data_IF_529292899525
#
_entry.id   IF_529292899525
#
_cell.length_a   1.000
_cell.length_b   1.000
_cell.length_c   1.000
_cell.angle_alpha   90.00
_cell.angle_beta   90.00
_cell.angle_gamma   90.00
#
_symmetry.space_group_name_H-M   'P 1'
#
loop_
_entity.id
_entity.type
_entity.pdbx_description
1 polymer ?
#
# COMPACT_ATOMS: atom_id res chain seq x y z
N UNK A 1 12.39 16.91 -9.78
CA UNK A 1 13.34 15.79 -9.30
C UNK A 1 13.16 14.31 -8.70
N UNK A 2 13.43 14.17 -9.20
CA UNK A 2 13.08 12.22 -8.33
C UNK A 2 13.70 12.08 -6.82
N UNK A 3 13.28 11.97 -5.81
CA UNK A 3 13.97 11.56 -4.63
C UNK A 3 14.15 10.84 -4.34
N UNK A 4 15.42 10.11 -3.96
CA UNK A 4 15.79 8.54 -4.08
C UNK A 4 16.09 8.16 -2.37
N UNK A 5 15.87 7.25 -2.09
CA UNK A 5 16.21 6.75 -0.55
C UNK A 5 17.14 5.40 -0.76
N UNK A 6 18.34 5.17 -0.78
CA UNK A 6 19.17 4.42 -1.60
C UNK A 6 19.37 3.78 -0.29
N UNK A 7 19.72 2.51 -0.28
CA UNK A 7 19.87 1.26 0.78
C UNK A 7 20.70 0.01 0.03
N UNK A 8 22.30 0.49 0.95
CA UNK A 8 23.21 -0.97 0.11
C UNK A 8 24.22 -1.33 1.27
N UNK A 9 24.15 -3.17 0.77
CA UNK A 9 24.62 -4.17 1.67
C UNK A 9 25.97 -3.91 1.37
N UNK A 10 26.96 -2.81 0.52
CA UNK A 10 28.12 -3.83 0.58
C UNK A 10 29.03 -1.79 0.15
N UNK A 11 29.99 -1.98 1.09
CA UNK A 11 31.07 -0.37 0.60
C UNK A 11 31.66 -0.35 -0.35
N UNK A 12 31.83 -1.38 -1.31
CA UNK A 12 32.80 -1.37 -2.65
C UNK A 12 31.63 -0.56 -3.23
N UNK A 13 29.98 -0.76 -3.62
CA UNK A 13 29.30 -0.10 -5.08
C UNK A 13 28.94 0.95 -4.14
N UNK A 14 28.51 1.31 -3.50
CA UNK A 14 28.02 2.68 -2.56
C UNK A 14 28.65 3.92 -3.55
N UNK A 15 29.77 4.39 -3.71
CA UNK A 15 29.85 5.68 -4.75
C UNK A 15 29.37 5.49 -5.61
N UNK A 16 29.56 3.94 -6.66
CA UNK A 16 29.47 4.24 -7.90
C UNK A 16 27.95 4.21 -8.07
N UNK A 17 26.97 3.70 -7.79
CA UNK A 17 25.58 4.01 -7.51
C UNK A 17 25.03 5.28 -7.25
N UNK A 18 24.90 5.93 -6.19
CA UNK A 18 25.29 7.03 -5.88
C UNK A 18 25.28 8.06 -6.87
N UNK A 19 26.90 7.67 -7.59
CA UNK A 19 27.76 8.68 -8.58
C UNK A 19 26.56 8.78 -9.54
N UNK A 20 26.05 7.40 -10.77
CA UNK A 20 25.36 7.50 -11.45
C UNK A 20 24.13 8.19 -11.42
N UNK A 21 23.56 7.71 -10.24
CA UNK A 21 22.32 8.21 -9.98
C UNK A 21 22.17 9.61 -10.10
N UNK A 22 22.81 10.54 -9.55
CA UNK A 22 23.61 11.71 -9.11
C UNK A 22 23.66 12.55 -10.80
N UNK A 23 24.58 11.72 -11.64
CA UNK A 23 24.81 11.51 -12.99
C UNK A 23 23.38 12.10 -14.01
N UNK A 24 22.71 11.17 -13.62
CA UNK A 24 21.54 10.64 -14.21
C UNK A 24 20.24 11.73 -13.63
N UNK A 25 20.26 12.83 -13.21
CA UNK A 25 19.82 13.82 -12.52
C UNK A 25 18.59 13.59 -11.18
N UNK A 26 19.05 12.42 -10.79
CA UNK A 26 18.33 12.15 -9.37
C UNK A 26 18.72 13.10 -8.20
N UNK A 27 18.06 13.22 -7.13
CA UNK A 27 18.11 13.78 -5.70
C UNK A 27 18.18 12.53 -4.91
N UNK A 28 19.13 12.19 -4.34
CA UNK A 28 19.53 10.77 -3.14
C UNK A 28 19.70 11.77 -1.53
N UNK A 29 18.43 11.56 -1.12
CA UNK A 29 18.02 12.09 0.53
C UNK A 29 19.67 11.47 1.49
N UNK A 30 19.64 10.37 1.32
CA UNK A 30 20.27 9.72 2.44
C UNK A 30 20.79 8.19 1.23
N UNK A 31 21.66 7.75 2.06
CA UNK A 31 22.37 6.89 1.68
C UNK A 31 22.85 6.07 2.99
N UNK A 32 22.17 4.74 3.58
CA UNK A 32 21.82 3.98 4.47
C UNK A 32 22.51 2.20 4.37
N UNK A 33 22.90 1.78 5.59
CA UNK A 33 23.19 0.10 4.81
C UNK A 33 22.00 -0.63 5.57
N UNK A 34 21.71 -1.55 5.61
CA UNK A 34 20.41 -2.48 5.46
C UNK A 34 20.37 -2.78 6.73
N UNK A 35 21.14 -2.23 8.38
CA UNK A 35 21.05 -2.54 9.65
C UNK A 35 20.15 -1.15 10.22
N UNK A 36 19.87 -0.19 9.02
CA UNK A 36 18.59 1.19 9.21
C UNK A 36 17.43 0.62 9.45
N UNK A 37 16.40 1.07 10.30
CA UNK A 37 15.24 1.16 10.49
C UNK A 37 14.29 1.68 9.42
N UNK A 38 14.48 1.11 7.79
CA UNK A 38 13.91 1.34 7.02
C UNK A 38 12.23 2.54 6.45
N UNK A 39 11.56 1.68 7.76
CA UNK A 39 10.42 2.71 8.09
C UNK A 39 10.16 3.86 8.35
N UNK A 40 11.21 3.89 9.81
CA UNK A 40 11.68 4.97 9.89
C UNK A 40 12.03 6.18 9.43
N UNK A 41 12.96 5.62 8.24
CA UNK A 41 13.60 6.50 7.28
C UNK A 41 12.62 6.89 6.12
N UNK A 42 12.04 6.19 5.82
CA UNK A 42 10.99 6.69 4.86
C UNK A 42 10.07 7.22 5.54
N UNK A 43 9.88 7.27 6.74
CA UNK A 43 8.40 8.20 7.51
C UNK A 43 9.54 9.50 7.56
N UNK A 44 10.48 9.81 7.99
CA UNK A 44 11.80 11.14 8.08
C UNK A 44 11.71 11.99 6.70
N UNK A 45 12.26 11.12 5.36
CA UNK A 45 12.73 11.56 4.56
C UNK A 45 11.89 11.84 3.81
N UNK A 46 10.25 11.00 3.59
CA UNK A 46 9.41 11.00 2.30
C UNK A 46 9.55 10.59 0.71
N UNK A 47 11.02 9.35 0.75
CA UNK A 47 11.42 9.82 -0.47
C UNK A 47 10.39 8.88 -1.35
N UNK A 48 11.05 9.49 -3.13
CA UNK A 48 9.53 8.96 -4.31
C UNK A 48 9.84 7.76 -4.82
N UNK A 49 10.52 6.96 -4.35
CA UNK A 49 11.58 5.87 -4.86
C UNK A 49 12.41 5.08 -3.39
N UNK A 50 12.75 4.09 -3.26
CA UNK A 50 13.69 3.46 -2.73
C UNK A 50 14.54 2.53 -3.09
N UNK A 51 15.59 2.83 -3.35
CA UNK A 51 16.56 1.87 -4.10
C UNK A 51 17.10 0.98 -2.97
N UNK A 52 17.39 -0.47 -3.39
CA UNK A 52 18.28 -1.21 -2.28
C UNK A 52 18.91 -1.99 -3.32
N UNK A 53 20.02 -2.12 -3.01
CA UNK A 53 21.59 -2.77 -3.17
C UNK A 53 21.96 -3.38 -2.64
N UNK A 54 21.44 -4.87 -2.84
CA UNK A 54 22.54 -5.87 -1.76
C UNK A 54 22.64 -7.21 -2.61
N UNK A 55 23.78 -7.81 -2.84
CA UNK A 55 24.29 -8.69 -3.27
C UNK A 55 23.46 -9.68 -3.28
N UNK A 56 22.39 -10.35 -1.62
CA UNK A 56 22.17 -11.16 -1.38
C UNK A 56 20.69 -10.70 -0.83
N UNK A 57 19.46 -10.59 -0.90
CA UNK A 57 18.96 -9.60 0.08
C UNK A 57 18.45 -10.90 0.71
N UNK A 58 18.95 -10.53 2.50
CA UNK A 58 18.51 -11.72 3.81
C UNK A 58 16.90 -11.21 4.27
N UNK A 59 16.21 -12.01 4.79
CA UNK A 59 15.35 -12.26 5.53
C UNK A 59 14.87 -10.89 5.78
N UNK A 60 15.84 -10.24 7.02
CA UNK A 60 15.73 -9.03 7.60
C UNK A 60 15.49 -8.06 6.88
N UNK A 61 16.22 -7.73 5.78
CA UNK A 61 15.52 -6.81 3.92
C UNK A 61 14.09 -6.71 3.68
N UNK A 62 14.08 -8.08 3.72
CA UNK A 62 12.46 -8.35 3.10
C UNK A 62 11.32 -7.99 3.73
N UNK A 63 11.42 -8.36 5.32
CA UNK A 63 10.20 -8.38 6.66
C UNK A 63 10.29 -6.40 6.47
N UNK A 64 11.58 -5.92 6.23
CA UNK A 64 11.51 -4.43 6.79
C UNK A 64 11.06 -3.80 5.40
N UNK A 65 10.97 -4.61 3.99
CA UNK A 65 10.46 -4.09 2.35
C UNK A 65 9.04 -4.24 2.96
N UNK A 66 8.02 -5.64 3.40
CA UNK A 66 7.04 -5.78 3.71
C UNK A 66 6.27 -4.76 4.56
N UNK A 67 7.20 -4.36 5.85
CA UNK A 67 6.26 -2.89 7.00
C UNK A 67 6.08 -2.07 5.72
N UNK A 68 7.35 -1.08 5.12
CA UNK A 68 7.08 -0.20 4.03
C UNK A 68 6.11 -0.10 2.85
N UNK A 69 5.84 -1.59 2.50
CA UNK A 69 4.79 -1.84 1.24
C UNK A 69 3.65 -2.09 1.69
N UNK A 70 3.30 -2.19 2.92
CA UNK A 70 2.07 -1.81 3.84
C UNK A 70 1.63 -0.53 4.55
N UNK A 71 2.62 -0.15 5.00
CA UNK A 71 2.74 1.37 6.38
C UNK A 71 2.56 2.34 5.32
N UNK A 72 3.57 2.46 4.40
CA UNK A 72 3.94 3.64 3.86
C UNK A 72 4.30 3.75 2.66
N UNK A 73 3.82 3.01 1.24
CA UNK A 73 3.66 2.13 0.28
C UNK A 73 4.31 3.29 -0.73
N UNK A 74 5.38 2.80 -1.20
CA UNK A 74 6.92 3.53 -2.17
C UNK A 74 7.06 2.17 -2.86
N UNK A 75 7.23 2.65 -4.20
CA UNK A 75 8.00 1.74 -5.31
C UNK A 75 9.09 1.47 -5.07
N UNK A 76 9.84 0.12 -4.73
CA UNK A 76 10.99 -0.39 -4.11
C UNK A 76 11.81 -1.16 -5.05
N UNK A 77 13.02 -0.80 -5.83
CA UNK A 77 13.78 -1.42 -6.93
C UNK A 77 14.65 -1.71 -6.24
N UNK A 78 14.85 -3.30 -5.96
CA UNK A 78 16.10 -4.30 -5.86
C UNK A 78 17.33 -4.37 -6.78
N UNK A 79 18.64 -4.06 -6.38
CA UNK A 79 19.43 -4.49 -7.24
C UNK A 79 20.36 -5.30 -6.43
N UNK A 80 20.84 -6.55 -7.31
CA UNK A 80 21.21 -7.84 -6.35
C UNK A 80 21.91 -9.26 -7.51
N UNK A 81 23.00 -9.50 -6.77
CA UNK A 81 23.60 -10.33 -7.96
C UNK A 81 22.62 -12.02 -7.61
N UNK A 82 21.80 -11.99 -6.72
CA UNK A 82 21.33 -13.13 -6.38
C UNK A 82 19.83 -13.56 -7.78
N UNK A 83 20.32 -14.89 -7.87
CA UNK A 83 19.61 -15.38 -9.62
C UNK A 83 18.20 -16.33 -9.25
N UNK A 84 18.69 -16.74 -7.94
CA UNK A 84 17.52 -17.59 -7.27
C UNK A 84 16.16 -17.37 -7.41
N UNK A 85 15.33 -18.11 -8.26
CA UNK A 85 14.16 -17.52 -9.08
C UNK A 85 13.06 -17.53 -7.65
N UNK A 86 13.38 -18.24 -6.50
CA UNK A 86 12.34 -18.48 -5.21
C UNK A 86 12.67 -17.08 -4.35
N UNK A 87 13.98 -16.63 -4.52
CA UNK A 87 14.33 -14.88 -3.64
C UNK A 87 13.64 -14.26 -4.32
N UNK A 88 13.92 -14.62 -5.43
CA UNK A 88 12.97 -13.27 -6.69
C UNK A 88 11.56 -13.32 -6.37
N UNK A 89 11.02 -14.70 -6.83
CA UNK A 89 9.41 -13.94 -5.98
C UNK A 89 9.09 -14.04 -4.69
N UNK A 90 9.92 -14.03 -3.88
CA UNK A 90 9.73 -13.94 -2.09
C UNK A 90 9.52 -12.30 -2.20
N UNK A 91 11.08 -11.80 -2.38
CA UNK A 91 10.90 -10.10 -2.95
C UNK A 91 9.71 -9.61 -3.69
N UNK A 92 9.21 -9.83 -4.69
CA UNK A 92 8.01 -9.18 -5.62
C UNK A 92 6.32 -9.43 -4.59
N UNK A 93 6.74 -10.76 -3.67
CA UNK A 93 5.40 -10.64 -2.79
C UNK A 93 5.86 -10.15 -1.65
N UNK A 94 6.88 -9.44 -1.26
CA UNK A 94 7.07 -8.94 0.00
C UNK A 94 6.78 -7.05 -0.55
N UNK A 95 6.56 -6.98 -1.78
CA UNK A 95 6.48 -5.34 -2.45
C UNK A 95 7.25 -5.19 -2.90
N UNK A 96 8.47 -5.54 -3.24
CA UNK A 96 9.54 -4.75 -4.63
C UNK A 96 8.82 -4.82 -6.22
N UNK A 97 8.90 -4.11 -6.40
CA UNK A 97 8.61 -3.35 -7.67
C UNK A 97 9.18 -3.80 -8.71
N UNK A 98 10.51 -3.26 -8.75
CA UNK A 98 11.53 -4.16 -9.99
C UNK A 98 12.51 -4.91 -8.85
N UNK A 99 12.88 -6.53 -9.79
CA UNK A 99 14.14 -6.87 -9.28
C UNK A 99 15.00 -7.11 -10.35
N UNK A 100 16.15 -6.63 -9.91
CA UNK A 100 17.00 -6.68 -11.29
C UNK A 100 18.52 -7.21 -10.66
N UNK A 101 18.48 -8.40 -11.44
CA UNK A 101 20.11 -9.41 -11.25
C UNK A 101 20.67 -8.61 -12.44
N UNK A 102 22.08 -8.60 -11.89
CA UNK A 102 23.50 -8.56 -12.73
C UNK A 102 23.09 -6.60 -12.72
N UNK A 103 24.04 -5.94 -12.40
CA UNK A 103 25.07 -4.39 -12.32
C UNK A 103 24.47 -3.51 -12.82
N UNK A 104 24.27 -2.36 -11.73
CA UNK A 104 24.13 -1.06 -12.00
C UNK A 104 24.70 -0.41 -13.64
N UNK A 105 23.82 -0.34 -14.34
CA UNK A 105 24.71 0.75 -15.61
C UNK A 105 23.66 1.96 -15.57
N UNK A 106 24.42 2.55 -15.65
CA UNK A 106 23.62 4.37 -15.40
C UNK A 106 22.50 4.89 -16.70
N UNK A 107 22.78 4.30 -18.04
CA UNK A 107 22.06 4.63 -18.90
C UNK A 107 20.84 3.87 -18.45
N UNK A 108 20.95 2.43 -18.12
CA UNK A 108 19.22 1.76 -17.68
C UNK A 108 18.61 2.36 -16.35
N UNK A 109 19.11 3.20 -15.21
CA UNK A 109 18.68 3.36 -14.02
C UNK A 109 17.34 4.22 -14.04
N UNK A 110 17.13 5.67 -15.20
CA UNK A 110 15.99 6.60 -15.68
C UNK A 110 15.16 5.45 -15.87
N UNK A 111 15.12 3.92 -17.59
CA UNK A 111 13.91 3.42 -17.61
C UNK A 111 13.76 2.43 -16.69
N UNK A 112 14.51 2.07 -15.39
CA UNK A 112 14.26 0.78 -14.63
C UNK A 112 13.28 1.82 -13.83
N UNK A 113 13.98 2.63 -13.10
CA UNK A 113 13.01 3.15 -12.40
C UNK A 113 11.35 3.65 -12.74
N UNK A 114 11.38 4.53 -14.04
CA UNK A 114 9.96 4.84 -15.00
C UNK A 114 9.30 3.60 -14.84
N UNK A 115 9.67 2.50 -14.93
CA UNK A 115 8.60 0.97 -15.09
C UNK A 115 8.26 0.43 -13.72
N UNK A 116 9.16 0.71 -12.57
CA UNK A 116 9.56 0.60 -11.50
C UNK A 116 7.55 1.57 -10.66
N UNK A 117 8.13 2.71 -10.87
CA UNK A 117 6.86 3.60 -10.44
C UNK A 117 5.78 3.66 -11.24
N UNK A 118 5.53 3.23 -12.88
CA UNK A 118 4.24 3.09 -13.74
C UNK A 118 3.59 1.64 -12.92
N UNK A 119 4.54 0.49 -12.59
CA UNK A 119 4.21 -0.79 -11.89
C UNK A 119 3.35 -0.30 -10.39
N UNK A 120 4.05 -0.15 -10.12
CA UNK A 120 3.70 0.54 -8.14
C UNK A 120 2.17 1.59 -8.41
N UNK A 121 2.01 2.78 -9.12
CA UNK A 121 1.29 2.83 -9.18
C UNK A 121 -0.33 2.47 -9.92
N UNK A 122 0.00 1.47 -10.89
CA UNK A 122 -0.96 0.36 -11.39
C UNK A 122 -1.64 -0.79 -10.09
N UNK A 123 -0.55 -1.42 -9.29
CA UNK A 123 -0.70 -2.13 -8.02
C UNK A 123 -1.62 -1.07 -7.23
N UNK A 124 -1.27 -0.30 -6.91
CA UNK A 124 -1.90 0.47 -5.72
C UNK A 124 -3.74 1.13 -6.26
N UNK A 125 -3.42 1.52 -7.66
CA UNK A 125 -4.54 1.53 -8.11
C UNK A 125 -5.71 0.58 -8.10
N UNK A 126 -5.62 -0.73 -8.40
CA UNK A 126 -5.92 -2.10 -8.41
C UNK A 126 -6.03 -2.38 -6.76
N UNK A 127 -5.35 -2.00 -5.60
CA UNK A 127 -5.58 -2.61 -4.39
C UNK A 127 -6.59 -1.23 -3.98
N UNK A 128 -6.67 0.16 -4.42
CA UNK A 128 -7.49 0.63 -3.96
C UNK A 128 -9.15 0.48 -4.84
N UNK A 129 -8.86 -0.09 -5.56
CA UNK A 129 -10.53 -0.47 -6.23
C UNK A 129 -10.67 -1.28 -5.56
N UNK A 130 -10.42 -2.83 -5.15
CA UNK A 130 -10.55 -3.38 -4.40
C UNK A 130 -11.07 -3.59 -3.05
N UNK A 131 -9.75 -2.24 -2.16
CA UNK A 131 -10.36 -1.94 -0.80
C UNK A 131 -12.32 -0.90 -1.42
N UNK A 132 -12.24 -0.51 -2.34
CA UNK A 132 -13.59 0.33 -2.54
C UNK A 132 -14.49 -0.50 -2.63
N UNK A 133 -14.39 -1.66 -3.03
CA UNK A 133 -15.55 -3.02 -3.89
C UNK A 133 -16.03 -3.56 -2.14
N UNK A 134 -14.93 -3.99 -1.53
CA UNK A 134 -14.91 -4.66 -0.56
C UNK A 134 -16.19 -3.95 0.82
N UNK A 135 -15.63 -2.57 0.69
CA UNK A 135 -16.30 -1.34 1.33
C UNK A 135 -17.66 -1.29 1.08
N UNK A 136 -17.79 -1.36 -0.02
CA UNK A 136 -19.05 -1.31 -1.06
C UNK A 136 -20.22 -2.96 -0.68
N UNK A 137 -19.41 -3.54 -0.55
CA UNK A 137 -19.94 -5.18 -0.25
C UNK A 137 -20.37 -4.87 1.34
N UNK A 138 -19.46 -5.05 2.10
CA UNK A 138 -19.98 -4.24 3.51
C UNK A 138 -20.92 -3.64 4.08
N UNK A 139 -21.29 -2.43 3.72
CA UNK A 139 -21.95 -1.10 3.61
C UNK A 139 -23.57 -1.89 3.26
N UNK A 140 -23.57 -2.32 1.81
CA UNK A 140 -24.85 -3.24 1.54
C UNK A 140 -25.04 -4.14 2.86
N UNK A 141 -24.50 -5.29 2.87
CA UNK A 141 -25.17 -6.19 3.85
C UNK A 141 -24.76 -5.59 5.20
N UNK A 142 -24.79 -4.52 5.72
CA UNK A 142 -25.14 -3.66 7.21
C UNK A 142 -26.54 -3.13 6.92
N UNK A 143 -26.77 -1.90 6.09
CA UNK A 143 -27.72 -1.64 4.96
C UNK A 143 -29.26 -2.84 5.10
N UNK A 144 -28.84 -3.90 4.48
CA UNK A 144 -30.04 -5.05 4.03
C UNK A 144 -30.16 -5.68 5.57
N UNK A 145 -28.84 -5.70 6.35
CA UNK A 145 -29.86 -6.06 7.86
C UNK A 145 -30.38 -5.19 8.31
N UNK A 146 -30.10 -4.07 8.48
CA UNK A 146 -30.56 -2.88 9.37
C UNK A 146 -32.23 -2.59 8.81
N UNK A 147 -32.12 -2.76 7.64
CA UNK A 147 -33.15 -3.37 6.72
C UNK A 147 -34.64 -4.04 7.31
N UNK A 148 -34.08 -5.85 7.46
CA UNK A 148 -34.60 -6.86 7.89
C UNK A 148 -35.09 -6.45 9.53
N UNK A 149 -33.74 -5.68 10.35
CA UNK A 149 -34.17 -5.14 11.77
C UNK A 149 -35.36 -4.38 11.82
N UNK A 150 -35.27 -3.20 10.87
CA UNK A 150 -36.43 -2.02 11.04
C UNK A 150 -38.09 -2.72 10.48
N UNK A 151 -37.78 -3.48 9.77
CA UNK A 151 -39.09 -4.46 9.45
C UNK A 151 -39.86 -5.27 10.56
N UNK A 152 -38.55 -6.12 11.25
CA UNK A 152 -39.30 -6.93 12.58
C UNK A 152 -39.87 -5.94 13.26
N UNK A 153 -39.30 -4.52 13.44
CA UNK A 153 -39.24 -3.70 14.86
C UNK A 153 -40.88 -2.76 14.77
N UNK A 154 -40.82 -2.59 13.41
CA UNK A 154 -41.76 -1.97 12.70
C UNK A 154 -43.13 -2.60 12.10
N UNK A 155 -43.19 -3.55 11.93
CA UNK A 155 -44.30 -4.57 10.98
C UNK A 155 -43.97 -3.95 9.72
N UNK A 156 -43.56 -3.31 8.77
CA UNK A 156 -43.47 -2.81 7.82
C UNK A 156 -42.81 -3.09 6.51
N UNK A 157 -43.42 -3.48 5.17
CA UNK A 157 -42.66 -4.14 4.01
C UNK A 157 -41.25 -3.12 3.88
N UNK A 158 -40.74 -3.96 2.94
CA UNK A 158 -39.10 -3.72 2.92
C UNK A 158 -38.66 -2.14 2.73
N UNK A 159 -40.33 -1.95 1.56
CA UNK A 159 -40.28 -0.33 0.66
C UNK A 159 -39.93 0.66 1.51
N UNK A 160 -41.23 0.20 2.82
CA UNK A 160 -41.19 1.33 3.63
C UNK A 160 -40.04 1.31 5.00
N UNK A 161 -39.18 0.50 4.91
CA UNK A 161 -38.21 -0.11 5.55
C UNK A 161 -37.05 1.20 5.34
N UNK A 162 -36.88 0.70 3.97
CA UNK A 162 -35.81 1.82 3.02
C UNK A 162 -36.09 2.61 3.25
N UNK A 163 -37.44 3.67 2.72
CA UNK A 163 -37.43 5.04 2.86
C UNK A 163 -37.75 5.60 4.19
N UNK A 164 -37.84 4.92 5.33
CA UNK A 164 -37.58 5.89 6.40
C UNK A 164 -36.22 5.83 7.03
N UNK A 165 -35.31 4.82 6.88
CA UNK A 165 -33.49 4.91 6.86
C UNK A 165 -33.09 6.06 5.35
N UNK A 166 -33.82 6.08 4.62
CA UNK A 166 -33.15 7.08 3.80
C UNK A 166 -33.71 8.95 4.20
N UNK A 167 -35.26 8.87 4.43
CA UNK A 167 -35.66 9.80 5.22
C UNK A 167 -34.81 10.01 6.31
N UNK A 168 -34.17 9.07 7.28
CA UNK A 168 -33.27 9.59 8.26
C UNK A 168 -31.85 10.11 8.11
N UNK A 169 -31.11 9.40 7.05
CA UNK A 169 -30.10 9.80 6.62
C UNK A 169 -30.04 11.21 5.82
N UNK A 170 -30.90 11.73 4.94
CA UNK A 170 -31.07 12.90 4.37
C UNK A 170 -31.75 14.27 5.79
N UNK A 171 -32.08 14.18 6.44
CA UNK A 171 -32.46 14.50 7.70
C UNK A 171 -31.21 14.97 8.33
N UNK A 172 -30.50 14.24 8.65
CA UNK A 172 -28.83 14.03 9.53
C UNK A 172 -27.43 14.61 8.97
N UNK A 173 -28.10 14.34 7.37
CA UNK A 173 -27.06 14.80 6.19
C UNK A 173 -25.93 13.41 6.66
N UNK A 174 -26.66 12.40 7.16
CA UNK A 174 -25.42 11.60 7.10
C UNK A 174 -25.35 10.63 5.47
N UNK A 175 -24.42 9.38 5.74
CA UNK A 175 -24.43 8.05 4.66
C UNK A 175 -25.53 7.24 5.31
N UNK A 176 -26.28 6.79 4.28
CA UNK A 176 -27.37 5.66 4.48
C UNK A 176 -26.72 4.63 5.78
N UNK A 177 -25.36 4.05 5.26
CA UNK A 177 -24.95 2.91 6.30
C UNK A 177 -24.43 3.52 7.82
N UNK A 178 -24.61 4.50 7.73
CA UNK A 178 -24.32 5.02 9.39
C UNK A 178 -25.75 4.87 10.18
N UNK A 179 -26.58 5.24 9.20
CA UNK A 179 -28.52 5.06 9.83
C UNK A 179 -28.10 3.52 10.30
N UNK A 180 -27.68 2.51 9.21
CA UNK A 180 -27.68 1.08 9.08
C UNK A 180 -27.27 0.92 10.09
N UNK A 181 -25.95 1.30 10.59
CA UNK A 181 -25.20 1.43 12.11
C UNK A 181 -25.75 1.47 13.38
N UNK A 182 -26.42 2.35 13.12
CA UNK A 182 -27.85 2.92 14.25
C UNK A 182 -28.51 2.22 14.59
N UNK A 183 -29.37 1.96 13.85
CA UNK A 183 -30.67 0.80 13.71
C UNK A 183 -29.72 -1.03 13.86
N UNK A 184 -28.60 -0.96 13.92
CA UNK A 184 -27.88 -2.61 14.57
C UNK A 184 -28.34 -2.06 15.66
N UNK A 185 -26.98 -1.36 16.16
CA UNK A 185 -26.72 -0.76 17.65
C UNK A 185 -28.22 -0.63 18.69
N UNK A 186 -29.05 0.01 17.92
CA UNK A 186 -30.07 0.11 19.02
C UNK A 186 -30.38 -1.76 19.04
N UNK A 187 -30.94 -2.12 17.94
CA UNK A 187 -31.78 -3.56 18.05
C UNK A 187 -30.81 -4.34 19.59
N UNK A 188 -29.59 -4.18 19.27
CA UNK A 188 -28.32 -5.15 19.75
C UNK A 188 -28.65 -4.99 21.56
N UNK A 189 -28.63 -3.36 21.70
CA UNK A 189 -28.93 -3.04 23.27
C UNK A 189 -30.79 -3.26 23.30
N UNK A 190 -31.56 -3.52 22.69
CA UNK A 190 -32.65 -3.49 23.35
C UNK A 190 -33.44 -5.16 23.33
N UNK A 191 -32.16 -5.74 22.34
CA UNK A 191 -32.46 -7.75 22.35
C UNK A 191 -32.00 -8.20 23.04
N UNK A 192 -31.62 -7.90 25.19
CA UNK A 192 -31.51 -8.45 25.39
C UNK A 192 -32.65 -8.75 26.77
#
# INVERSE_FOLDING_TARGET
>A
MLRILLINDTASTVGRLRAALVEAGFEVLDESGLSVDLPARVQALHPDVILIDSASPGRDVLEQVVLVSRDQPRPIVLFTDEHDPQVMRQAIRSGVSAYIVEGIQAERLQPILEVAMARFESDQALRAQLQAREQQLVERKRIELAKGLLMKMKGCPEEEAYTLMRRQAMSRQQKLVQVAEQIIAMHEMLGH
#
